data_IF_954243040367
#
_entry.id   IF_954243040367
#
_cell.length_a   1.000
_cell.length_b   1.000
_cell.length_c   1.000
_cell.angle_alpha   90.00
_cell.angle_beta   90.00
_cell.angle_gamma   90.00
#
_symmetry.space_group_name_H-M   'P 1'
#
loop_
_entity.id
_entity.type
_entity.pdbx_description
1 polymer ?
#
# COMPACT_ATOMS: atom_id res chain seq x y z
N UNK A 1 23.05 58.02 -18.21
CA UNK A 1 22.19 57.11 -19.12
C UNK A 1 22.50 55.70 -18.66
N UNK A 2 21.67 54.86 -17.21
CA UNK A 2 22.04 54.00 -16.66
C UNK A 2 21.44 53.00 -17.03
N UNK A 3 21.59 51.80 -17.56
CA UNK A 3 20.65 50.88 -17.81
C UNK A 3 21.19 49.43 -16.80
N UNK A 4 19.77 49.45 -16.02
CA UNK A 4 19.47 48.84 -15.03
C UNK A 4 19.46 47.32 -15.66
N UNK A 5 20.04 46.70 -16.18
CA UNK A 5 20.14 44.95 -16.68
C UNK A 5 19.38 43.95 -15.41
N UNK A 6 18.01 44.05 -15.40
CA UNK A 6 17.82 43.30 -13.98
C UNK A 6 18.08 41.71 -14.92
N UNK A 7 18.91 40.87 -14.05
CA UNK A 7 19.00 39.80 -14.65
C UNK A 7 17.86 39.03 -13.80
N UNK A 8 16.30 38.80 -14.36
CA UNK A 8 15.29 37.85 -13.97
C UNK A 8 16.28 36.56 -13.84
N UNK A 9 16.48 35.91 -12.62
CA UNK A 9 17.13 34.68 -12.84
C UNK A 9 15.45 33.71 -12.76
N UNK A 10 15.61 33.25 -13.46
CA UNK A 10 13.93 32.12 -14.09
C UNK A 10 13.98 31.24 -11.99
N UNK A 11 13.31 31.55 -11.65
CA UNK A 11 12.74 30.81 -10.19
C UNK A 11 12.54 29.38 -10.59
N UNK A 12 13.14 28.56 -10.46
CA UNK A 12 13.29 26.68 -10.70
C UNK A 12 11.90 26.55 -9.69
N UNK A 13 10.73 26.56 -10.86
CA UNK A 13 9.24 25.80 -10.17
C UNK A 13 9.92 24.48 -9.86
N UNK A 14 10.12 24.50 -8.89
CA UNK A 14 10.47 23.34 -7.98
C UNK A 14 9.24 22.14 -8.28
N UNK A 15 8.89 21.36 -9.20
CA UNK A 15 8.23 20.29 -8.89
C UNK A 15 6.48 20.48 -9.14
N UNK A 16 6.18 21.02 -10.39
CA UNK A 16 4.75 20.77 -10.94
C UNK A 16 4.59 19.64 -11.80
N UNK A 17 4.20 18.66 -11.33
CA UNK A 17 3.59 17.48 -11.87
C UNK A 17 3.01 17.35 -13.54
N UNK A 18 3.77 17.08 -14.57
CA UNK A 18 2.76 17.44 -15.47
C UNK A 18 1.45 16.97 -15.71
N UNK A 19 0.37 17.74 -16.81
CA UNK A 19 -1.01 17.29 -16.25
C UNK A 19 -1.28 15.56 -16.67
N UNK A 20 -0.74 15.42 -17.39
CA UNK A 20 -0.95 14.14 -18.42
C UNK A 20 -0.05 13.39 -16.65
N UNK A 21 0.69 13.01 -16.16
CA UNK A 21 1.27 12.27 -15.30
C UNK A 21 0.72 12.52 -13.79
N UNK A 22 -0.40 13.40 -13.70
CA UNK A 22 -1.48 13.56 -12.73
C UNK A 22 -2.72 12.85 -12.65
N UNK A 23 -2.82 12.49 -14.33
CA UNK A 23 -4.06 11.50 -14.73
C UNK A 23 -3.49 10.10 -14.18
N UNK A 24 -2.57 9.40 -14.93
CA UNK A 24 -1.57 8.59 -14.63
C UNK A 24 -1.74 8.57 -13.28
N UNK A 25 -1.06 9.03 -12.42
CA UNK A 25 -1.11 9.05 -10.49
C UNK A 25 -2.51 9.07 -10.14
N UNK A 26 -3.78 9.64 -10.68
CA UNK A 26 -4.88 9.11 -10.44
C UNK A 26 -5.35 7.81 -10.47
N UNK A 27 -5.46 7.74 -11.59
CA UNK A 27 -5.49 6.18 -12.36
C UNK A 27 -5.03 5.05 -11.31
N UNK A 28 -3.65 5.08 -11.16
CA UNK A 28 -3.18 4.01 -10.39
C UNK A 28 -3.34 3.94 -8.95
N UNK A 29 -3.54 5.44 -8.39
CA UNK A 29 -4.04 5.25 -7.09
C UNK A 29 -5.46 5.10 -6.88
N UNK A 30 -6.43 5.20 -7.56
CA UNK A 30 -8.01 4.72 -7.51
C UNK A 30 -7.84 3.56 -7.83
N UNK A 31 -6.97 2.23 -9.36
CA UNK A 31 -6.82 1.44 -8.95
C UNK A 31 -6.21 0.37 -7.85
N UNK A 32 -5.46 1.33 -7.30
CA UNK A 32 -4.83 0.32 -6.07
C UNK A 32 -5.91 0.80 -4.87
N UNK A 33 -6.49 1.38 -4.48
CA UNK A 33 -7.74 1.88 -3.23
C UNK A 33 -8.92 1.27 -3.82
N UNK A 34 -8.96 1.24 -4.78
CA UNK A 34 -9.84 0.13 -5.23
C UNK A 34 -10.14 -1.11 -5.03
N UNK A 35 -8.91 -1.77 -5.57
CA UNK A 35 -8.65 -3.03 -5.61
C UNK A 35 -8.43 -3.04 -3.79
N UNK A 36 -7.38 -2.75 -3.01
CA UNK A 36 -7.85 -2.88 -1.35
C UNK A 36 -9.22 -2.65 -0.84
N UNK A 37 -9.75 -1.98 -1.63
CA UNK A 37 -11.13 -1.75 -0.68
C UNK A 37 -12.53 -2.68 -1.00
N UNK A 38 -11.47 -3.64 -2.09
CA UNK A 38 -12.76 -4.67 -2.29
C UNK A 38 -12.25 -5.78 -1.59
N UNK A 39 -10.63 -5.88 -1.23
CA UNK A 39 -10.37 -7.19 -0.80
C UNK A 39 -10.73 -6.89 0.80
N UNK A 40 -10.04 -5.55 1.61
CA UNK A 40 -10.46 -5.27 2.73
C UNK A 40 -12.15 -5.33 2.98
N UNK A 41 -13.26 -5.10 2.10
CA UNK A 41 -14.75 -5.63 2.32
C UNK A 41 -14.61 -7.33 2.61
N UNK A 42 -14.02 -8.17 2.08
CA UNK A 42 -14.11 -9.51 1.87
C UNK A 42 -13.66 -9.50 2.82
N UNK A 43 -12.35 -9.63 3.54
CA UNK A 43 -11.88 -9.42 4.80
C UNK A 43 -12.95 -9.14 6.43
N UNK A 44 -13.69 -8.30 6.18
CA UNK A 44 -13.82 -7.67 7.00
C UNK A 44 -15.11 -8.50 7.63
N UNK A 45 -15.79 -9.40 6.64
CA UNK A 45 -16.75 -10.68 6.98
C UNK A 45 -15.98 -11.37 8.05
N UNK A 46 -14.69 -11.91 7.66
CA UNK A 46 -13.71 -12.88 8.97
C UNK A 46 -13.62 -12.08 9.96
N UNK A 47 -13.58 -10.86 10.17
CA UNK A 47 -13.11 -10.27 11.19
C UNK A 47 -13.78 -10.22 12.64
N UNK A 48 -14.91 -10.70 12.38
CA UNK A 48 -16.20 -10.79 13.72
C UNK A 48 -16.49 -11.98 13.63
N UNK A 49 -15.74 -13.18 12.83
CA UNK A 49 -16.04 -14.55 12.83
C UNK A 49 -15.01 -15.63 14.46
N UNK A 50 -15.96 -14.78 15.35
CA UNK A 50 -15.71 -15.32 16.76
C UNK A 50 -15.95 -16.94 16.75
N UNK A 51 -14.71 -17.65 16.95
CA UNK A 51 -14.72 -18.70 17.30
C UNK A 51 -14.64 -18.57 19.16
N UNK A 52 -15.22 -19.76 19.59
CA UNK A 52 -16.00 -19.65 21.04
C UNK A 52 -14.61 -19.99 21.84
N UNK A 53 -13.18 -19.68 21.22
CA UNK A 53 -12.03 -20.04 22.24
C UNK A 53 -11.90 -18.52 22.89
N UNK A 54 -11.24 -18.36 23.70
CA UNK A 54 -11.11 -17.07 24.17
C UNK A 54 -10.37 -16.40 23.22
N UNK A 55 -9.71 -14.92 22.45
CA UNK A 55 -8.94 -14.56 21.92
C UNK A 55 -7.75 -14.42 22.55
N UNK A 56 -6.90 -14.46 21.60
CA UNK A 56 -5.02 -14.55 22.09
C UNK A 56 -5.27 -12.81 21.87
N UNK A 57 -4.02 -12.18 22.52
CA UNK A 57 -3.39 -11.06 21.76
C UNK A 57 -3.65 -10.91 20.16
N UNK A 58 -2.57 -11.93 20.18
CA UNK A 58 -2.57 -12.03 18.56
C UNK A 58 -3.70 -11.70 17.50
N UNK A 59 -4.87 -12.83 18.13
CA UNK A 59 -5.83 -12.83 17.51
C UNK A 59 -6.63 -11.48 17.63
N UNK A 60 -6.67 -11.21 18.58
CA UNK A 60 -7.09 -9.49 18.62
C UNK A 60 -6.63 -8.62 17.60
N UNK A 61 -5.20 -8.58 17.64
CA UNK A 61 -4.42 -7.69 16.58
C UNK A 61 -4.68 -7.97 15.16
N UNK A 62 -4.98 -9.27 14.95
CA UNK A 62 -5.44 -9.50 13.56
C UNK A 62 -6.49 -9.61 13.03
N UNK A 63 -7.74 -9.30 14.23
CA UNK A 63 -8.74 -9.24 13.57
C UNK A 63 -9.24 -8.02 13.32
N UNK A 64 -8.65 -6.52 14.42
CA UNK A 64 -8.43 -5.38 14.45
C UNK A 64 -8.13 -4.72 12.83
N UNK A 65 -6.88 -5.29 12.47
CA UNK A 65 -6.59 -5.61 11.25
C UNK A 65 -7.17 -5.76 10.21
N UNK A 66 -7.90 -6.49 10.39
CA UNK A 66 -9.03 -6.87 8.94
C UNK A 66 -10.61 -5.96 9.42
N UNK A 67 -10.98 -5.20 10.73
CA UNK A 67 -11.85 -4.30 10.97
C UNK A 67 -11.51 -3.03 9.87
N UNK A 68 -10.59 -2.68 10.39
CA UNK A 68 -9.98 -1.53 10.08
C UNK A 68 -9.41 -1.59 8.50
N UNK A 69 -9.19 -2.38 7.63
CA UNK A 69 -8.78 -2.58 6.36
C UNK A 69 -9.44 -1.54 5.61
N UNK A 70 -11.19 -1.53 5.50
CA UNK A 70 -11.96 -1.65 4.55
C UNK A 70 -12.29 0.37 4.39
N UNK A 71 -11.51 0.26 5.65
CA UNK A 71 -11.96 1.73 6.04
C UNK A 71 -10.89 3.01 5.52
N UNK A 72 -9.56 2.26 5.99
CA UNK A 72 -8.30 2.78 4.84
C UNK A 72 -8.65 3.03 3.79
N UNK A 73 -8.86 1.68 2.97
CA UNK A 73 -9.14 1.66 1.05
C UNK A 73 -9.92 2.91 1.32
N UNK A 74 -10.95 2.81 1.94
CA UNK A 74 -11.92 3.30 1.27
C UNK A 74 -11.76 5.06 1.20
N UNK A 75 -11.21 4.88 2.19
CA UNK A 75 -10.53 6.90 2.58
C UNK A 75 -9.80 7.32 1.86
N UNK A 76 -8.47 6.19 1.42
CA UNK A 76 -7.58 6.12 0.16
C UNK A 76 -8.11 6.58 -1.11
N UNK A 77 -9.27 5.79 -1.22
CA UNK A 77 -10.19 5.97 -2.87
C UNK A 77 -10.55 7.35 -3.20
N UNK A 78 -11.08 7.41 -2.12
CA UNK A 78 -11.87 8.87 -1.93
C UNK A 78 -10.92 10.08 -1.80
N UNK A 79 -9.81 10.17 -1.60
CA UNK A 79 -9.04 10.88 -1.58
C UNK A 79 -8.40 10.92 -2.98
N UNK A 80 -7.81 9.67 -3.54
CA UNK A 80 -7.16 9.70 -5.00
C UNK A 80 -8.57 10.55 -5.81
N UNK A 81 -9.87 9.69 -5.93
CA UNK A 81 -10.77 11.00 -6.42
C UNK A 81 -10.72 12.31 -6.71
N UNK A 82 -10.72 12.86 -5.46
CA UNK A 82 -10.25 14.27 -4.95
C UNK A 82 -9.16 15.08 -5.39
N UNK A 83 -8.19 14.17 -5.85
CA UNK A 83 -6.92 14.68 -6.63
C UNK A 83 -6.33 14.82 -5.04
N UNK A 84 -6.84 14.47 -3.65
CA UNK A 84 -5.51 14.88 -2.49
C UNK A 84 -4.42 13.62 -2.83
N UNK A 85 -3.67 13.44 -3.68
CA UNK A 85 -2.66 12.21 -3.81
C UNK A 85 -1.95 12.47 -2.97
N UNK A 86 -1.23 13.50 -1.93
CA UNK A 86 -0.29 12.73 -1.01
C UNK A 86 -1.05 12.53 0.30
N UNK A 87 -2.12 12.98 0.38
CA UNK A 87 -3.12 12.28 1.81
C UNK A 87 -3.36 10.54 1.39
N UNK A 88 -4.04 10.51 -0.09
CA UNK A 88 -4.28 8.58 -0.21
C UNK A 88 -3.08 8.13 -0.35
N UNK A 89 -1.95 8.63 -1.04
CA UNK A 89 -0.71 7.66 -0.51
C UNK A 89 -0.23 7.60 0.99
N UNK A 90 -0.32 8.49 1.71
CA UNK A 90 -0.21 8.28 3.15
C UNK A 90 -1.04 7.57 3.73
N UNK A 91 -2.64 7.42 3.43
CA UNK A 91 -3.30 6.41 3.95
C UNK A 91 -3.07 5.51 4.06
N UNK A 92 -2.83 4.65 2.37
CA UNK A 92 -2.44 3.66 2.55
C UNK A 92 -1.04 2.94 2.65
N UNK A 93 -0.18 3.98 2.96
CA UNK A 93 1.18 3.05 3.11
C UNK A 93 1.21 3.35 4.83
N UNK A 94 0.01 4.04 5.56
CA UNK A 94 -0.64 3.76 7.02
C UNK A 94 -0.94 2.54 6.82
N UNK A 95 -1.42 2.16 6.08
CA UNK A 95 -2.67 0.72 6.49
C UNK A 95 -1.60 -0.48 6.36
N UNK A 96 -0.24 -0.27 5.16
CA UNK A 96 0.55 -1.10 5.01
C UNK A 96 1.52 -1.60 6.16
N UNK A 97 2.08 -0.42 7.02
CA UNK A 97 2.96 -0.43 8.15
C UNK A 97 2.06 -0.71 9.51
N UNK A 98 0.49 -0.49 9.52
CA UNK A 98 -0.23 -1.33 10.32
C UNK A 98 -0.72 -2.83 10.18
N UNK A 99 -0.63 -3.24 8.93
CA UNK A 99 -0.80 -4.57 8.76
C UNK A 99 0.38 -5.48 9.03
N UNK A 100 1.28 -4.69 8.80
CA UNK A 100 2.84 -5.31 9.22
C UNK A 100 3.29 -5.22 10.56
N UNK A 101 2.56 -4.38 11.35
CA UNK A 101 2.76 -4.52 13.09
C UNK A 101 1.77 -5.55 13.28
N UNK A 102 0.74 -5.90 13.02
CA UNK A 102 0.10 -6.85 13.42
C UNK A 102 -0.08 -8.11 13.31
N UNK A 103 1.16 -8.18 11.89
CA UNK A 103 1.83 -9.49 11.77
C UNK A 103 2.95 -9.85 12.46
N UNK A 104 3.37 -9.21 13.31
CA UNK A 104 4.70 -8.87 14.18
C UNK A 104 4.60 -10.21 15.55
N UNK A 105 3.65 -10.29 15.74
CA UNK A 105 3.37 -11.25 16.79
C UNK A 105 3.63 -13.38 16.22
N UNK A 106 2.73 -13.24 15.58
CA UNK A 106 3.38 -14.03 14.35
C UNK A 106 4.23 -14.31 13.49
N UNK A 107 5.40 -13.74 13.59
CA UNK A 107 6.83 -13.19 13.07
C UNK A 107 7.50 -14.04 14.28
N UNK A 108 7.37 -13.12 15.53
CA UNK A 108 8.03 -13.03 16.54
C UNK A 108 7.88 -15.00 17.28
N UNK A 109 7.27 -15.31 17.08
CA UNK A 109 6.52 -17.01 17.14
C UNK A 109 7.12 -17.94 16.49
N UNK A 110 6.93 -17.71 15.03
CA UNK A 110 7.31 -18.59 14.24
C UNK A 110 8.72 -18.17 13.19
N UNK A 111 9.05 -17.38 13.45
CA UNK A 111 9.85 -16.84 12.40
C UNK A 111 9.57 -15.90 11.45
N UNK A 112 10.45 -15.81 10.74
CA UNK A 112 10.41 -14.93 9.13
C UNK A 112 10.39 -16.61 8.47
N UNK A 113 8.62 -16.65 7.87
CA UNK A 113 8.38 -17.54 6.54
C UNK A 113 8.68 -17.56 5.26
N UNK A 114 9.66 -17.45 4.52
CA UNK A 114 10.04 -17.47 3.00
C UNK A 114 10.92 -18.59 3.01
N UNK A 115 11.01 -18.85 1.51
CA UNK A 115 11.89 -19.51 0.96
C UNK A 115 12.41 -19.11 -0.87
N UNK A 116 13.25 -19.71 -1.49
CA UNK A 116 13.53 -19.48 -2.43
C UNK A 116 12.39 -19.43 -3.55
N UNK A 117 11.23 -19.74 -3.56
CA UNK A 117 10.16 -20.27 -4.55
C UNK A 117 9.39 -18.97 -4.36
N UNK A 118 9.05 -18.85 -5.76
CA UNK A 118 8.11 -17.29 -6.19
C UNK A 118 6.86 -17.32 -4.51
N UNK A 119 6.66 -18.14 -4.23
CA UNK A 119 5.66 -17.74 -2.85
C UNK A 119 6.28 -17.86 -2.02
N UNK A 120 7.80 -17.78 -1.80
CA UNK A 120 8.29 -17.82 -0.56
C UNK A 120 8.92 -16.56 -0.77
N UNK A 121 9.42 -15.50 -2.27
CA UNK A 121 9.80 -14.11 -2.01
C UNK A 121 8.68 -13.69 -1.79
N UNK A 122 7.27 -14.14 -2.16
CA UNK A 122 5.95 -13.09 -2.13
C UNK A 122 6.50 -12.79 -0.61
N UNK A 123 6.55 -13.72 0.72
CA UNK A 123 6.45 -14.03 1.86
C UNK A 123 7.22 -13.18 2.47
N UNK A 124 8.57 -13.16 2.23
CA UNK A 124 9.51 -12.32 2.50
C UNK A 124 9.41 -11.15 1.58
N UNK A 125 8.65 -10.90 1.17
CA UNK A 125 8.55 -9.34 0.40
C UNK A 125 7.42 -8.69 1.52
N UNK A 126 6.47 -9.52 1.84
CA UNK A 126 5.54 -8.79 2.80
C UNK A 126 6.22 -8.49 3.94
N UNK A 127 6.99 -9.84 4.47
CA UNK A 127 7.87 -9.31 6.07
C UNK A 127 8.93 -8.43 6.53
N UNK A 128 9.62 -8.16 5.07
CA UNK A 128 11.05 -7.44 4.95
C UNK A 128 10.71 -6.29 4.11
N UNK A 129 10.20 -6.09 3.22
CA UNK A 129 10.09 -4.69 2.28
C UNK A 129 9.13 -4.14 1.82
N UNK A 130 7.81 -4.46 2.09
CA UNK A 130 7.01 -3.22 1.85
C UNK A 130 6.85 -2.37 3.04
N UNK A 131 6.90 -3.17 4.30
CA UNK A 131 6.83 -1.96 5.51
C UNK A 131 7.83 -0.63 5.44
N UNK A 132 9.28 -1.09 5.01
CA UNK A 132 10.26 0.25 4.31
C UNK A 132 10.00 0.84 3.79
N UNK A 133 9.05 -0.25 2.41
CA UNK A 133 8.88 1.15 1.77
C UNK A 133 7.76 1.86 1.77
N UNK A 134 7.15 1.56 2.20
CA UNK A 134 5.62 2.19 3.28
C UNK A 134 5.94 3.79 3.78
N UNK A 135 7.43 3.13 4.57
CA UNK A 135 7.51 4.36 5.33
C UNK A 135 8.02 5.59 4.39
N UNK A 136 8.71 4.78 3.32
CA UNK A 136 10.02 5.77 2.24
C UNK A 136 8.21 6.92 1.43
N UNK A 137 7.57 6.05 1.43
CA UNK A 137 6.12 6.72 0.13
C UNK A 137 5.56 7.45 1.47
N UNK A 138 5.46 7.67 2.57
CA UNK A 138 5.19 8.49 3.40
C UNK A 138 5.67 9.55 3.48
N UNK A 139 7.47 9.60 3.78
CA UNK A 139 8.35 10.53 3.49
C UNK A 139 8.36 11.56 1.96
N UNK A 140 8.57 10.19 1.05
CA UNK A 140 8.22 11.50 -0.21
C UNK A 140 7.12 12.11 -0.58
N UNK A 141 5.55 11.73 0.19
CA UNK A 141 4.62 11.94 -0.14
C UNK A 141 4.44 13.60 1.17
N UNK A 142 5.02 13.54 2.30
CA UNK A 142 5.06 14.77 2.91
C UNK A 142 6.36 15.91 2.40
N UNK A 143 7.29 15.05 1.70
CA UNK A 143 8.32 15.81 1.21
C UNK A 143 7.72 16.46 -0.20
N UNK A 144 6.30 16.46 -0.70
CA UNK A 144 5.84 16.53 -2.22
C UNK A 144 7.32 16.59 -3.20
N UNK A 145 7.73 15.20 -2.63
CA UNK A 145 9.19 14.62 -3.62
C UNK A 145 8.17 13.66 -4.40
N UNK A 146 8.88 13.36 -5.85
CA UNK A 146 8.69 12.02 -6.62
C UNK A 146 7.11 11.53 -6.39
N UNK A 147 5.98 11.70 -6.24
CA UNK A 147 4.62 11.12 -5.94
C UNK A 147 4.25 9.78 -6.51
N UNK A 148 4.78 9.81 -7.76
CA UNK A 148 5.13 8.33 -8.96
C UNK A 148 5.68 7.17 -8.16
N UNK A 149 6.63 7.75 -7.16
CA UNK A 149 7.92 6.54 -6.72
C UNK A 149 6.93 6.29 -5.57
N UNK A 150 6.52 7.34 -4.67
CA UNK A 150 5.70 6.78 -3.60
C UNK A 150 4.47 6.10 -3.80
N UNK A 151 3.87 6.19 -4.66
CA UNK A 151 2.46 5.26 -5.32
C UNK A 151 2.91 4.13 -5.95
N UNK A 152 3.97 4.07 -6.35
CA UNK A 152 4.54 2.63 -6.82
C UNK A 152 4.52 2.30 -5.23
N UNK A 153 5.32 2.55 -4.84
CA UNK A 153 5.76 1.84 -3.32
C UNK A 153 4.59 1.62 -2.52
N UNK A 154 3.22 1.86 -2.99
CA UNK A 154 2.09 1.74 -1.73
C UNK A 154 0.89 0.93 -2.99
N UNK A 155 1.69 0.57 -4.32
CA UNK A 155 0.89 -0.35 -5.11
C UNK A 155 1.80 -1.75 -5.57
N UNK A 156 2.92 -1.78 -5.13
CA UNK A 156 3.40 -3.54 -4.53
C UNK A 156 2.97 -4.20 -4.29
N UNK A 157 2.24 -3.85 -2.52
CA UNK A 157 1.78 -4.87 -2.02
C UNK A 157 0.60 -5.46 -2.49
N UNK A 158 -0.44 -5.00 -2.77
CA UNK A 158 -1.69 -5.35 -3.90
C UNK A 158 -1.19 -6.24 -5.33
N UNK A 159 -0.19 -5.60 -6.05
CA UNK A 159 0.22 -6.37 -6.48
C UNK A 159 1.33 -7.44 -6.73
N UNK A 160 1.93 -7.75 -5.53
CA UNK A 160 1.85 -9.00 -5.21
C UNK A 160 0.82 -10.17 -4.77
N UNK A 161 0.15 -10.03 -3.95
CA UNK A 161 -1.34 -10.38 -3.81
C UNK A 161 -1.93 -10.67 -4.97
N UNK A 162 -2.08 -9.73 -6.01
CA UNK A 162 -2.66 -10.06 -6.93
C UNK A 162 -1.98 -11.27 -8.09
N UNK A 163 -0.27 -10.93 -8.22
CA UNK A 163 0.56 -12.06 -8.42
C UNK A 163 0.46 -13.21 -8.05
N UNK A 164 0.18 -13.37 -6.55
CA UNK A 164 0.10 -14.44 -5.80
C UNK A 164 -1.38 -15.29 -6.34
N UNK A 165 -2.36 -14.69 -6.10
CA UNK A 165 -3.71 -15.32 -6.47
C UNK A 165 -3.45 -15.57 -7.80
N UNK A 166 -3.44 -15.00 -8.76
CA UNK A 166 -2.83 -15.80 -10.12
C UNK A 166 -2.23 -17.02 -10.28
N UNK A 167 -1.16 -17.23 -9.81
CA UNK A 167 -0.37 -17.81 -9.57
C UNK A 167 -1.10 -19.06 -8.90
N UNK A 168 -1.59 -19.24 -7.83
CA UNK A 168 -2.50 -19.97 -6.82
C UNK A 168 -3.80 -20.50 -8.12
N UNK A 169 -4.35 -19.66 -8.82
CA UNK A 169 -5.11 -20.02 -9.69
C UNK A 169 -4.70 -21.04 -11.27
N UNK A 170 -3.64 -20.49 -11.49
CA UNK A 170 -3.10 -21.12 -12.40
C UNK A 170 -2.59 -22.59 -11.84
N UNK A 171 -1.90 -22.88 -10.56
CA UNK A 171 -1.73 -23.88 -9.74
C UNK A 171 -2.74 -24.92 -10.11
N UNK A 172 -3.80 -24.41 -9.69
CA UNK A 172 -4.81 -25.46 -9.47
C UNK A 172 -5.52 -25.62 -11.00
N UNK A 173 -5.13 -24.92 -11.64
CA UNK A 173 -5.92 -25.19 -13.32
C UNK A 173 -4.80 -26.60 -14.06
N UNK A 174 -3.77 -25.97 -13.43
CA UNK A 174 -2.45 -27.07 -13.57
C UNK A 174 -2.41 -28.71 -12.97
N UNK A 175 -2.25 -28.44 -11.78
CA UNK A 175 -2.18 -29.72 -10.97
C UNK A 175 -3.83 -29.97 -10.23
N UNK A 176 -4.53 -29.88 -10.46
CA UNK A 176 -5.65 -30.37 -10.30
C UNK A 176 -6.21 -30.48 -8.61
N UNK A 177 -6.23 -29.58 -8.00
CA UNK A 177 -6.37 -29.72 -6.55
C UNK A 177 -7.66 -29.22 -5.98
#
# INVERSE_FOLDING_TARGET
>A
MSSNSSSLTPALTVGAVPPAARVWLRIVLMTVAGFESFVGLQEFAGAFDLHDAPLSFGQFVINARLAIHPFFAIAALVLAARRYFRAAIIVLAAYIIAAWFADLPTMARFGIEGDWSPLGLSLLGEELVFAPLAVTAIVLACLDRNLWLAALFVALPPANLLLGMIMFTIGIMIYGF
#
